data_IF_145492040115
#
_entry.id   IF_145492040115
#
_cell.length_a   1.000
_cell.length_b   1.000
_cell.length_c   1.000
_cell.angle_alpha   90.00
_cell.angle_beta   90.00
_cell.angle_gamma   90.00
#
_symmetry.space_group_name_H-M   'P 1'
#
loop_
_entity.id
_entity.type
_entity.pdbx_description
1 polymer ?
#
# COMPACT_ATOMS: atom_id res chain seq x y z
N UNK A 1 31.54 14.10 48.04
CA UNK A 1 30.98 12.44 47.42
C UNK A 1 29.46 11.88 47.54
N UNK A 2 28.75 12.01 46.35
CA UNK A 2 28.08 11.19 45.88
C UNK A 2 27.63 11.38 44.49
N UNK A 3 27.67 10.92 43.27
CA UNK A 3 27.34 10.89 41.98
C UNK A 3 26.11 9.65 42.22
N UNK A 4 25.03 10.74 41.82
CA UNK A 4 23.66 9.65 40.71
C UNK A 4 23.40 10.06 39.66
N UNK A 5 24.05 9.39 38.57
CA UNK A 5 23.64 9.15 37.59
C UNK A 5 22.09 8.30 37.30
N UNK A 6 21.11 9.58 36.90
CA UNK A 6 19.99 8.88 36.41
C UNK A 6 20.15 8.33 34.73
N UNK A 7 20.03 7.01 35.13
CA UNK A 7 19.88 6.48 33.27
C UNK A 7 18.61 6.59 33.32
N UNK A 8 17.90 6.69 32.27
CA UNK A 8 16.84 7.60 31.73
C UNK A 8 16.94 6.23 30.67
N UNK A 9 16.20 4.82 31.30
CA UNK A 9 15.88 4.00 30.12
C UNK A 9 14.82 4.07 29.01
N UNK A 10 14.91 4.75 27.57
CA UNK A 10 14.30 4.66 26.88
C UNK A 10 13.48 3.78 26.29
N UNK A 11 12.36 3.34 27.23
CA UNK A 11 11.87 2.08 26.67
C UNK A 11 11.52 2.18 25.00
N UNK A 12 11.55 2.10 23.93
CA UNK A 12 11.18 2.14 22.87
C UNK A 12 10.10 1.10 22.25
N UNK A 13 9.06 1.32 22.60
CA UNK A 13 7.73 0.55 22.21
C UNK A 13 7.79 0.35 20.82
N UNK A 14 8.44 -0.66 20.46
CA UNK A 14 8.11 -1.29 18.90
C UNK A 14 6.85 -1.40 19.11
N UNK A 15 5.75 -0.65 18.36
CA UNK A 15 4.41 -1.31 18.14
C UNK A 15 4.69 -2.13 16.94
N UNK A 16 4.62 -3.21 17.81
CA UNK A 16 4.81 -4.77 16.99
C UNK A 16 3.15 -4.35 15.88
N UNK A 17 3.31 -3.99 14.55
CA UNK A 17 1.77 -3.94 13.77
C UNK A 17 1.64 -5.69 14.10
N UNK A 18 0.77 -5.94 14.02
CA UNK A 18 0.46 -7.62 13.68
C UNK A 18 1.31 -7.37 12.31
N UNK A 19 1.84 -8.25 12.44
CA UNK A 19 2.06 -9.24 10.70
C UNK A 19 0.31 -9.88 10.44
N UNK A 20 -0.43 -9.12 10.37
CA UNK A 20 -1.25 -9.48 8.67
C UNK A 20 -0.84 -10.19 7.88
N UNK A 21 -0.95 -11.45 7.43
CA UNK A 21 -0.78 -11.99 6.39
C UNK A 21 -0.63 -11.09 4.96
N UNK A 22 0.85 -10.61 4.83
CA UNK A 22 0.68 -9.77 3.68
C UNK A 22 -0.09 -10.79 2.77
N UNK A 23 -0.87 -10.46 2.48
CA UNK A 23 -1.28 -10.69 1.29
C UNK A 23 -0.89 -9.99 -0.14
N UNK A 24 -0.37 -10.58 -0.85
CA UNK A 24 0.31 -10.10 -1.65
C UNK A 24 -0.10 -10.88 -3.53
N UNK A 25 -0.47 -10.06 -4.69
CA UNK A 25 -0.88 -10.53 -5.83
C UNK A 25 -0.08 -10.17 -6.76
N UNK A 26 0.28 -10.73 -7.78
CA UNK A 26 1.37 -11.05 -8.70
C UNK A 26 0.20 -10.13 -9.78
N UNK A 27 0.84 -9.10 -10.24
CA UNK A 27 0.69 -8.48 -11.43
C UNK A 27 1.03 -8.61 -12.49
N UNK A 28 1.30 -9.43 -13.86
CA UNK A 28 1.72 -9.47 -15.12
C UNK A 28 1.43 -8.45 -15.85
N UNK A 29 2.17 -7.79 -16.37
CA UNK A 29 2.44 -6.42 -17.35
C UNK A 29 3.41 -6.60 -18.39
N UNK A 30 4.21 -8.03 -18.57
CA UNK A 30 5.51 -8.37 -20.01
C UNK A 30 4.36 -7.84 -21.32
N UNK A 31 3.20 -8.24 -21.39
CA UNK A 31 2.40 -7.80 -22.08
C UNK A 31 2.25 -6.45 -22.48
N UNK A 32 2.49 -5.42 -21.85
CA UNK A 32 2.27 -3.60 -22.02
C UNK A 32 3.55 -3.04 -22.20
N UNK A 33 3.37 -1.85 -23.17
CA UNK A 33 4.18 -1.14 -23.71
C UNK A 33 4.24 -0.05 -22.03
N UNK A 34 4.50 -0.28 -21.09
CA UNK A 34 5.07 0.29 -20.04
C UNK A 34 5.31 1.88 -20.56
N UNK A 35 5.84 2.22 -21.33
CA UNK A 35 7.19 3.42 -21.84
C UNK A 35 5.79 4.24 -22.59
N UNK A 36 4.43 3.81 -23.60
CA UNK A 36 3.14 4.24 -23.82
C UNK A 36 2.27 4.95 -22.84
N UNK A 37 1.66 5.87 -22.92
CA UNK A 37 0.64 6.73 -21.90
C UNK A 37 -0.29 5.62 -21.42
N UNK A 38 -0.75 4.83 -23.15
CA UNK A 38 -1.88 3.69 -23.05
C UNK A 38 -1.56 2.48 -22.27
N UNK A 39 -0.46 2.16 -22.26
CA UNK A 39 0.61 0.81 -21.31
C UNK A 39 0.33 1.06 -20.10
N UNK A 40 1.03 2.10 -19.65
CA UNK A 40 0.89 2.90 -18.17
C UNK A 40 -0.75 2.96 -17.54
N UNK A 41 -1.11 3.43 -18.44
CA UNK A 41 -2.19 3.86 -17.97
C UNK A 41 -3.24 2.13 -17.37
N UNK A 42 -3.42 0.99 -18.26
CA UNK A 42 -3.64 -0.14 -18.32
C UNK A 42 -3.14 -0.62 -17.28
N UNK A 43 -1.13 -0.46 -16.91
CA UNK A 43 -1.24 -0.59 -15.60
C UNK A 43 -1.63 -0.14 -14.35
N UNK A 44 -1.93 0.96 -14.65
CA UNK A 44 -2.57 1.50 -12.98
C UNK A 44 -4.08 1.02 -12.86
N UNK A 45 -4.62 0.66 -13.94
CA UNK A 45 -5.49 0.05 -13.97
C UNK A 45 -5.84 -1.78 -13.41
N UNK A 46 -4.80 -2.13 -13.77
CA UNK A 46 -4.74 -3.98 -13.22
C UNK A 46 -4.03 -3.72 -12.22
N UNK A 47 -3.24 -2.54 -11.70
CA UNK A 47 -2.87 -2.25 -10.10
C UNK A 47 -3.87 -1.73 -8.97
N UNK A 48 -5.12 -1.01 -9.50
CA UNK A 48 -6.44 -0.84 -8.61
C UNK A 48 -7.19 -2.32 -8.32
N UNK A 49 -7.16 -2.97 -9.65
CA UNK A 49 -7.66 -4.67 -9.32
C UNK A 49 -6.95 -5.35 -8.36
N UNK A 50 -5.41 -5.49 -8.86
CA UNK A 50 -5.03 -6.21 -7.78
C UNK A 50 -5.26 -5.66 -6.33
N UNK A 51 -5.10 -4.45 -6.21
CA UNK A 51 -5.46 -4.10 -5.11
C UNK A 51 -6.72 -4.55 -4.26
N UNK A 52 -7.62 -4.34 -5.14
CA UNK A 52 -9.10 -5.46 -4.89
C UNK A 52 -9.01 -5.88 -4.66
N UNK A 53 -8.23 -7.24 -5.36
CA UNK A 53 -8.43 -8.47 -4.58
C UNK A 53 -7.65 -8.91 -3.32
N UNK A 54 -6.46 -8.27 -2.99
CA UNK A 54 -5.66 -8.27 -1.94
C UNK A 54 -7.01 -7.64 -0.50
N UNK A 55 -7.29 -6.13 -0.32
CA UNK A 55 -8.14 -5.27 0.01
C UNK A 55 -9.90 -6.09 0.26
N UNK A 56 -10.08 -6.98 0.94
CA UNK A 56 -11.49 -7.42 1.19
C UNK A 56 -12.37 -6.26 1.63
N UNK A 57 -13.51 -5.91 0.11
CA UNK A 57 -14.49 -5.42 0.63
C UNK A 57 -15.27 -5.75 1.18
N UNK A 58 -15.85 -4.93 2.43
CA UNK A 58 -16.71 -4.85 3.34
C UNK A 58 -18.20 -4.46 2.83
N UNK A 59 -19.59 -5.05 3.51
CA UNK A 59 -20.69 -4.15 3.28
C UNK A 59 -19.98 -2.81 3.34
N UNK A 60 -21.08 -2.07 1.87
CA UNK A 60 -21.23 -0.81 1.81
C UNK A 60 -22.13 0.06 3.06
N UNK A 61 -22.58 -0.94 4.04
CA UNK A 61 -23.61 0.06 5.43
C UNK A 61 -22.75 -0.34 6.42
N UNK A 62 -21.34 -1.25 6.45
CA UNK A 62 -20.24 -0.59 7.38
C UNK A 62 -19.20 0.18 7.21
N UNK A 63 -19.95 1.53 7.47
CA UNK A 63 -18.79 2.61 6.53
C UNK A 63 -17.62 2.56 7.01
N UNK A 64 -17.07 2.22 8.78
CA UNK A 64 -16.02 1.72 9.32
C UNK A 64 -15.05 0.63 8.58
N UNK A 65 -15.42 -0.20 8.24
CA UNK A 65 -14.73 -1.19 7.13
C UNK A 65 -14.80 -0.52 5.99
N UNK A 66 -15.53 0.37 5.20
CA UNK A 66 -15.31 0.78 4.11
C UNK A 66 -14.18 1.74 4.29
N UNK A 67 -13.87 2.84 5.60
CA UNK A 67 -12.52 3.44 5.47
C UNK A 67 -11.67 2.87 6.05
N UNK A 68 -11.86 1.71 6.84
CA UNK A 68 -10.61 0.64 6.54
C UNK A 68 -9.79 -0.35 5.22
N UNK A 69 -10.87 -0.62 4.25
CA UNK A 69 -11.33 -0.97 3.01
C UNK A 69 -10.07 0.13 2.22
N UNK A 70 -10.82 1.21 2.22
CA UNK A 70 -10.18 2.35 1.49
C UNK A 70 -8.51 2.46 1.52
N UNK A 71 -8.45 2.60 3.31
CA UNK A 71 -7.03 2.79 3.42
C UNK A 71 -5.66 1.66 2.89
N UNK A 72 -6.50 0.13 3.17
CA UNK A 72 -5.86 -0.77 2.94
C UNK A 72 -5.68 -0.65 1.19
N UNK A 73 -6.75 -0.08 0.44
CA UNK A 73 -6.25 -0.32 -1.13
C UNK A 73 -5.32 1.40 -1.50
N UNK A 74 -5.20 2.46 -0.82
CA UNK A 74 -4.38 2.91 -1.11
C UNK A 74 -2.81 2.51 -0.56
N UNK A 75 -2.69 2.14 0.41
CA UNK A 75 -1.96 1.30 1.05
C UNK A 75 -0.89 0.33 -0.33
N UNK A 76 -1.72 -0.31 -0.79
CA UNK A 76 -1.47 -1.59 -1.94
C UNK A 76 -1.23 -0.84 -2.66
N UNK A 77 -2.01 0.24 -3.33
CA UNK A 77 -1.24 0.83 -5.16
C UNK A 77 -0.26 1.45 -4.12
N UNK A 78 0.23 2.37 -3.25
CA UNK A 78 1.26 3.13 -3.14
C UNK A 78 2.79 2.04 -3.35
N UNK A 79 2.10 1.14 -2.49
CA UNK A 79 3.20 0.20 -2.29
C UNK A 79 3.55 -0.45 -3.99
N UNK A 80 2.58 -1.03 -4.61
CA UNK A 80 2.91 -1.10 -6.11
C UNK A 80 3.71 -0.39 -7.08
N UNK A 81 3.37 1.22 -6.62
CA UNK A 81 3.47 2.07 -7.48
C UNK A 81 5.17 2.19 -7.32
N UNK A 82 5.70 2.43 -5.94
CA UNK A 82 7.01 2.30 -5.08
C UNK A 82 7.45 1.12 -6.02
N UNK A 83 7.45 0.03 -6.30
CA UNK A 83 7.95 -1.29 -6.36
C UNK A 83 7.74 -0.75 -8.14
N UNK A 84 7.26 -0.32 -8.80
CA UNK A 84 7.13 0.20 -9.92
C UNK A 84 8.50 0.69 -10.36
N UNK A 85 8.41 2.25 -9.96
CA UNK A 85 9.07 2.98 -9.87
C UNK A 85 10.65 2.29 -9.43
N UNK A 86 11.08 1.60 -8.43
CA UNK A 86 12.28 1.09 -7.86
C UNK A 86 12.76 -0.13 -9.42
N UNK A 87 11.65 -0.44 -10.39
CA UNK A 87 12.17 -0.95 -11.55
C UNK A 87 11.92 -0.07 -12.70
N UNK A 88 11.96 1.24 -12.99
CA UNK A 88 12.41 2.62 -13.51
C UNK A 88 11.12 2.25 -14.21
N UNK A 89 10.04 2.02 -13.76
CA UNK A 89 8.69 2.09 -14.69
C UNK A 89 7.58 2.72 -13.80
N UNK A 90 6.89 4.02 -14.48
CA UNK A 90 6.40 4.99 -14.10
C UNK A 90 4.68 4.99 -14.29
N UNK A 91 4.21 4.89 -13.63
CA UNK A 91 1.88 4.65 -13.72
C UNK A 91 2.01 5.86 -12.89
N UNK A 92 1.02 6.64 -14.08
CA UNK A 92 -0.38 7.11 -13.39
C UNK A 92 -1.52 6.11 -12.67
N UNK A 93 -1.32 5.48 -11.31
CA UNK A 93 -2.17 5.04 -11.15
C UNK A 93 -2.27 6.03 -9.65
N UNK A 94 -3.68 6.73 -9.80
CA UNK A 94 -4.68 7.58 -8.85
C UNK A 94 -4.77 6.78 -8.20
N UNK A 95 -4.18 7.05 -6.69
CA UNK A 95 -4.91 6.91 -5.50
C UNK A 95 -6.48 7.30 -5.26
N UNK A 96 -7.38 5.96 -4.78
CA UNK A 96 -8.65 5.76 -5.52
C UNK A 96 -8.95 7.41 -4.25
N UNK A 97 -9.33 8.62 -5.19
CA UNK A 97 -9.63 10.14 -4.54
C UNK A 97 -10.66 9.68 -3.91
N UNK A 98 -10.57 10.67 -2.35
CA UNK A 98 -11.77 10.98 -1.59
C UNK A 98 -12.09 11.80 -2.20
N UNK A 99 -13.09 12.07 -2.61
CA UNK A 99 -13.95 13.14 -2.85
C UNK A 99 -15.17 13.06 -1.85
#
# INVERSE_FOLDING_TARGET
MKKFAIIAAVAAAVAAVPAAAQESTQIYFGDLDVASATGAHVLGERLEAGAATVCARPDTRDLKGMAAWQECKNAAITSGVEQLASQGINVNAAPASVK
#
